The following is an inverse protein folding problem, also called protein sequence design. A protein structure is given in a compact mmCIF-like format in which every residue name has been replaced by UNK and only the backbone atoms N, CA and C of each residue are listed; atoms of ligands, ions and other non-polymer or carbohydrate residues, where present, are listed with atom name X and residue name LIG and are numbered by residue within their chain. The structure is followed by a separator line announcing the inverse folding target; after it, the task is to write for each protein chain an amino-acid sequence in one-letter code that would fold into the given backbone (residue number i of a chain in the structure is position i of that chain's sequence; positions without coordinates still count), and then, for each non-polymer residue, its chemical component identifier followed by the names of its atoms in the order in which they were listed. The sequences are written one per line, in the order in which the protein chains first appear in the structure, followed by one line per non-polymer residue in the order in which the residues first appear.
data_IF_002551519012
#
_entry.id   IF_002551519012
#
_cell.length_a   1.000
_cell.length_b   1.000
_cell.length_c   1.000
_cell.angle_alpha   90.00
_cell.angle_beta   90.00
_cell.angle_gamma   90.00
#
_symmetry.space_group_name_H-M   'P 1'
#
loop_
_entity.id
_entity.type
_entity.pdbx_description
1 polymer ?
#
# COMPACT_ATOMS: atom_id res chain seq x y z
N UNK A 1 8.65 -33.58 10.92
CA UNK A 1 8.36 -33.58 9.84
C UNK A 1 9.23 -32.27 9.28
N UNK A 2 9.51 -32.73 7.52
CA UNK A 2 10.40 -31.24 6.93
C UNK A 2 9.68 -29.88 7.00
N UNK A 3 10.75 -29.33 7.90
CA UNK A 3 10.16 -27.91 8.13
C UNK A 3 10.88 -27.27 6.75
N UNK A 4 9.95 -26.70 6.04
CA UNK A 4 9.90 -26.22 4.41
C UNK A 4 10.13 -24.69 5.05
N UNK A 5 11.52 -23.92 5.55
CA UNK A 5 11.92 -23.05 5.81
C UNK A 5 11.56 -22.08 4.66
N UNK A 6 12.18 -20.99 5.86
CA UNK A 6 12.38 -19.44 4.47
C UNK A 6 12.98 -20.11 3.19
N UNK A 7 14.45 -20.81 3.25
CA UNK A 7 15.02 -20.83 2.28
C UNK A 7 14.38 -21.98 1.00
N UNK A 8 13.90 -22.96 1.46
CA UNK A 8 13.31 -23.58 0.72
C UNK A 8 11.60 -23.32 -0.02
N UNK A 9 11.45 -21.90 0.29
CA UNK A 9 10.06 -21.25 -0.13
C UNK A 9 10.94 -20.26 -0.80
N UNK A 10 11.79 -19.78 -1.01
CA UNK A 10 12.68 -18.58 -1.95
C UNK A 10 13.35 -19.53 -3.03
N UNK A 11 13.64 -20.62 -3.11
CA UNK A 11 13.94 -21.66 -3.88
C UNK A 11 13.01 -22.07 -4.99
N UNK A 12 11.81 -22.02 -4.22
CA UNK A 12 10.72 -22.39 -5.69
C UNK A 12 10.16 -21.25 -6.19
N UNK A 13 9.87 -20.01 -5.16
CA UNK A 13 9.97 -18.81 -5.64
C UNK A 13 10.45 -18.41 -6.37
N UNK A 14 12.14 -18.78 -6.77
CA UNK A 14 12.95 -18.07 -7.82
C UNK A 14 12.65 -18.97 -9.29
N UNK A 15 12.26 -20.54 -8.86
CA UNK A 15 12.43 -21.39 -9.99
C UNK A 15 10.68 -20.82 -11.43
N UNK A 16 9.96 -20.23 -9.92
CA UNK A 16 8.59 -19.78 -10.55
C UNK A 16 8.97 -18.50 -11.53
N UNK A 17 9.63 -17.24 -11.16
CA UNK A 17 10.24 -16.36 -11.73
C UNK A 17 11.04 -16.54 -12.79
N UNK A 18 11.50 -17.06 -13.02
CA UNK A 18 12.05 -18.19 -14.08
C UNK A 18 11.36 -18.46 -15.02
N UNK A 19 10.55 -19.35 -14.97
CA UNK A 19 9.07 -19.85 -15.79
C UNK A 19 8.35 -18.50 -16.07
N UNK A 20 7.63 -17.86 -15.05
CA UNK A 20 6.43 -16.91 -15.52
C UNK A 20 7.47 -15.60 -15.78
N UNK A 21 8.96 -15.42 -15.46
CA UNK A 21 8.98 -14.17 -15.51
C UNK A 21 9.03 -12.80 -13.95
N UNK A 22 9.83 -12.17 -13.70
CA UNK A 22 10.14 -11.09 -12.97
C UNK A 22 8.86 -10.42 -13.12
N UNK A 23 8.43 -9.98 -13.81
CA UNK A 23 7.13 -8.63 -14.20
C UNK A 23 5.67 -9.15 -14.39
N UNK A 24 5.79 -11.09 -14.42
CA UNK A 24 4.48 -11.25 -14.47
C UNK A 24 3.77 -11.67 -13.00
N UNK A 25 4.83 -11.77 -12.29
CA UNK A 25 3.98 -12.30 -10.73
C UNK A 25 3.36 -11.35 -10.25
N UNK A 26 4.79 -9.61 -10.55
CA UNK A 26 3.66 -8.92 -9.41
C UNK A 26 2.23 -8.79 -10.19
N UNK A 27 2.43 -8.53 -11.59
CA UNK A 27 1.35 -8.37 -12.45
C UNK A 27 -0.07 -9.08 -11.73
N UNK A 28 0.28 -10.04 -12.13
CA UNK A 28 -0.87 -11.02 -11.68
C UNK A 28 -1.48 -10.95 -9.98
N UNK A 29 -0.42 -11.16 -9.39
CA UNK A 29 -0.77 -11.00 -8.08
C UNK A 29 -1.52 -9.49 -7.60
N UNK A 30 -1.29 -8.44 -8.32
CA UNK A 30 -2.06 -7.10 -8.91
C UNK A 30 -3.25 -7.24 -9.01
N UNK A 31 -3.86 -7.63 -9.96
CA UNK A 31 -4.69 -7.89 -10.81
C UNK A 31 -5.54 -8.75 -9.41
N UNK A 32 -5.54 -10.14 -9.28
CA UNK A 32 -5.87 -11.03 -7.87
C UNK A 32 -5.86 -10.22 -7.11
N UNK A 33 -5.03 -9.39 -6.54
CA UNK A 33 -5.54 -8.41 -5.37
C UNK A 33 -6.69 -7.66 -5.57
N UNK A 34 -6.67 -6.78 -6.26
CA UNK A 34 -7.93 -5.83 -6.33
C UNK A 34 -9.20 -6.75 -6.33
N UNK A 35 -9.34 -6.98 -7.07
CA UNK A 35 -10.29 -8.59 -6.96
C UNK A 35 -10.68 -8.47 -5.93
N UNK A 36 -9.67 -9.37 -5.01
CA UNK A 36 -9.60 -9.70 -3.58
C UNK A 36 -9.96 -8.68 -2.91
N UNK A 37 -9.41 -7.52 -2.84
CA UNK A 37 -10.05 -6.19 -2.45
C UNK A 37 -11.35 -5.67 -2.20
N UNK A 38 -12.25 -5.65 -3.73
CA UNK A 38 -13.25 -5.26 -4.11
C UNK A 38 -14.68 -6.65 -3.24
N UNK A 39 -13.99 -7.86 -3.26
CA UNK A 39 -14.82 -8.91 -2.68
C UNK A 39 -15.00 -8.80 -1.03
N UNK A 40 -13.80 -8.47 -0.65
CA UNK A 40 -13.96 -8.24 0.97
C UNK A 40 -14.46 -6.57 1.01
N UNK A 41 -14.18 -5.60 0.46
CA UNK A 41 -15.18 -4.43 0.77
C UNK A 41 -16.75 -4.64 0.36
N UNK A 42 -17.03 -5.27 -0.22
CA UNK A 42 -18.79 -5.62 -0.69
C UNK A 42 -19.21 -7.03 0.75
N UNK A 43 -18.31 -7.45 0.91
CA UNK A 43 -18.66 -8.70 1.93
C UNK A 43 -18.72 -7.59 3.21
N UNK A 44 -18.00 -6.73 3.68
CA UNK A 44 -17.56 -6.05 4.81
C UNK A 44 -18.79 -5.08 5.38
N UNK A 45 -19.21 -4.75 4.18
CA UNK A 45 -20.25 -3.57 4.35
C UNK A 45 -21.19 -3.24 5.56
N UNK A 46 -21.24 -4.27 6.38
CA UNK A 46 -22.15 -4.54 7.69
C UNK A 46 -21.17 -4.32 8.66
N UNK A 47 -19.98 -3.97 8.76
CA UNK A 47 -19.02 -2.67 9.70
C UNK A 47 -18.20 -2.16 9.37
N UNK A 48 -17.98 -1.08 10.10
CA UNK A 48 -17.08 0.13 9.58
C UNK A 48 -15.30 -0.04 10.13
N UNK A 49 -14.55 -0.27 9.37
CA UNK A 49 -13.32 0.02 9.00
C UNK A 49 -12.26 -1.41 9.53
N UNK A 50 -11.54 -0.96 8.34
CA UNK A 50 -9.86 -1.58 8.04
C UNK A 50 -9.50 -2.94 8.34
N UNK A 51 -9.03 -3.47 7.36
CA UNK A 51 -7.75 -4.19 6.88
C UNK A 51 -6.98 -3.55 5.75
N UNK A 52 -5.60 -2.88 6.34
CA UNK A 52 -4.93 -2.80 5.47
C UNK A 52 -3.88 -4.42 5.16
N UNK A 53 -3.63 -4.84 4.18
CA UNK A 53 -2.90 -5.91 3.45
C UNK A 53 -2.76 -6.09 2.21
N UNK A 54 -1.50 -5.76 2.01
CA UNK A 54 -1.38 -6.44 0.02
C UNK A 54 -0.84 -5.50 -0.46
N UNK A 55 -0.40 -4.72 -0.58
CA UNK A 55 0.56 -3.54 -1.07
C UNK A 55 1.87 -2.80 -0.88
N UNK A 56 2.67 -3.96 -0.51
CA UNK A 56 4.20 -3.89 -0.23
C UNK A 56 4.68 -4.66 -1.32
N UNK A 57 4.87 -3.83 -2.35
CA UNK A 57 5.75 -3.09 -3.24
C UNK A 57 5.44 -1.86 -3.82
N UNK A 58 5.64 -0.60 -3.16
CA UNK A 58 6.09 0.68 -3.24
C UNK A 58 7.22 1.10 -2.64
N UNK A 59 8.35 0.46 -2.79
CA UNK A 59 10.08 0.86 -1.93
C UNK A 59 10.62 2.29 -2.98
N UNK A 60 10.19 3.30 -1.62
CA UNK A 60 11.19 4.68 -1.80
C UNK A 60 10.81 5.35 -2.80
N UNK A 61 10.48 6.66 -2.71
CA UNK A 61 11.10 7.93 -2.49
C UNK A 61 10.06 8.37 -0.78
N UNK A 62 11.01 8.51 -0.18
CA UNK A 62 10.55 9.09 1.15
C UNK A 62 11.74 10.61 0.98
N UNK A 63 10.88 11.61 0.71
CA UNK A 63 11.39 12.92 1.11
C UNK A 63 10.73 12.95 2.41
N UNK A 64 11.32 13.64 3.96
CA UNK A 64 10.69 14.02 4.73
C UNK A 64 10.67 15.78 4.48
N UNK A 65 9.51 16.00 4.03
CA UNK A 65 8.80 17.16 3.82
C UNK A 65 8.24 16.92 4.95
N UNK A 66 8.45 17.92 6.36
CA UNK A 66 7.42 18.39 6.96
C UNK A 66 5.96 18.80 6.85
N UNK A 67 5.20 17.78 7.21
CA UNK A 67 3.73 18.21 6.92
C UNK A 67 2.82 18.89 8.38
N UNK A 68 2.78 20.09 7.73
CA UNK A 68 1.79 21.25 8.59
C UNK A 68 0.84 20.86 8.11
N UNK A 69 -0.01 20.42 9.95
CA UNK A 69 -1.68 20.55 10.13
C UNK A 69 -1.99 21.70 9.96
N UNK A 70 -3.14 22.16 9.06
CA UNK A 70 -3.58 23.42 9.87
C UNK A 70 -4.47 22.94 10.64
N UNK A 71 -4.57 24.25 11.55
CA UNK A 71 -5.27 24.13 13.37
C UNK A 71 -6.77 24.36 12.72
N UNK A 72 -7.31 24.90 11.72
CA UNK A 72 -8.44 25.33 11.34
C UNK A 72 -9.28 24.15 10.87
N UNK A 73 -9.16 23.19 10.11
CA UNK A 73 -9.65 22.08 9.33
C UNK A 73 -8.73 20.72 9.65
N UNK A 74 -7.74 20.63 10.57
CA UNK A 74 -7.21 19.29 10.11
C UNK A 74 -6.03 18.65 9.21
N UNK A 75 -6.06 19.31 7.58
CA UNK A 75 -5.81 18.60 6.60
C UNK A 75 -4.43 18.75 6.44
N UNK A 76 -3.33 17.88 6.49
CA UNK A 76 -1.72 18.27 6.16
C UNK A 76 -1.82 19.15 4.76
N UNK A 77 -0.83 19.84 5.00
CA UNK A 77 -0.37 20.69 3.79
C UNK A 77 1.20 20.70 3.70
N UNK A 78 1.45 21.09 2.62
CA UNK A 78 3.17 20.92 2.36
C UNK A 78 3.78 22.25 3.38
N UNK A 79 5.34 21.83 3.90
CA UNK A 79 5.86 22.81 4.56
C UNK A 79 5.50 24.31 4.25
N UNK A 80 5.37 24.35 2.78
CA UNK A 80 5.93 25.80 1.49
C UNK A 80 4.63 26.32 1.92
N UNK A 81 3.42 25.78 1.95
CA UNK A 81 2.12 26.38 1.62
C UNK A 81 1.52 27.33 2.71
N UNK A 82 1.64 28.49 2.42
CA UNK A 82 1.46 29.75 3.34
C UNK A 82 -0.16 29.88 3.97
N UNK A 83 -1.14 29.22 3.14
CA UNK A 83 -2.13 29.25 3.36
C UNK A 83 -2.99 27.54 2.86
N UNK A 84 -4.33 27.30 3.53
CA UNK A 84 -4.35 25.90 3.59
C UNK A 84 -5.42 25.76 2.53
N UNK A 85 -5.43 25.21 1.70
CA UNK A 85 -5.21 24.66 0.20
C UNK A 85 -7.52 24.35 0.21
N UNK A 86 -7.82 24.10 1.23
CA UNK A 86 -9.13 23.54 1.86
C UNK A 86 -9.67 24.68 2.66
N UNK A 87 -9.45 25.52 3.58
CA UNK A 87 -10.24 26.73 4.38
C UNK A 87 -9.76 28.24 4.20
N UNK A 88 -8.65 28.02 3.30
CA UNK A 88 -8.09 29.68 3.42
C UNK A 88 -6.91 29.81 4.50
N UNK A 89 -7.38 29.47 5.84
CA UNK A 89 -6.50 30.00 6.62
C UNK A 89 -4.98 29.63 6.52
N UNK A 90 -4.43 30.61 7.34
CA UNK A 90 -3.34 30.52 7.15
C UNK A 90 -2.74 29.44 8.12
N UNK A 91 -1.72 28.77 7.92
CA UNK A 91 -0.76 27.45 7.91
C UNK A 91 0.41 27.34 9.19
#
# INVERSE_FOLDING_TARGET
MPSIGGPELLLILAVVLIVFGAGKLPDVLGQLGKGVRTFRDESQNDKPASVAAGSTTSAATAAPGTTVYCRNCGRPNASDSKFCTNCGQAL
#
